data_IF_970795735865
#
_entry.id   IF_970795735865
#
_cell.length_a   1.000
_cell.length_b   1.000
_cell.length_c   1.000
_cell.angle_alpha   90.00
_cell.angle_beta   90.00
_cell.angle_gamma   90.00
#
_symmetry.space_group_name_H-M   'P 1'
#
loop_
_entity.id
_entity.type
_entity.pdbx_description
1 polymer ?
#
# COMPACT_ATOMS: atom_id res chain seq x y z
N UNK A 1 44.96 31.75 -26.63
CA UNK A 1 44.99 30.13 -26.95
C UNK A 1 44.85 29.32 -25.42
N UNK A 2 45.60 29.51 -24.46
CA UNK A 2 45.71 28.96 -22.78
C UNK A 2 44.16 28.81 -22.34
N UNK A 3 43.87 30.02 -22.78
CA UNK A 3 42.64 30.25 -21.98
C UNK A 3 41.24 29.30 -22.80
N UNK A 4 41.17 29.29 -23.50
CA UNK A 4 40.09 28.51 -24.69
C UNK A 4 40.21 27.14 -24.46
N UNK A 5 41.68 26.69 -24.53
CA UNK A 5 41.98 25.38 -24.11
C UNK A 5 41.81 24.94 -22.71
N UNK A 6 41.86 25.65 -21.62
CA UNK A 6 40.79 25.76 -19.75
C UNK A 6 39.46 25.49 -20.13
N UNK A 7 38.99 26.23 -21.25
CA UNK A 7 37.76 25.93 -20.77
C UNK A 7 36.97 24.96 -21.90
N UNK A 8 37.86 24.19 -22.72
CA UNK A 8 37.60 23.56 -23.81
C UNK A 8 37.88 21.87 -22.14
N UNK A 9 38.82 22.02 -21.42
CA UNK A 9 38.70 21.26 -20.62
C UNK A 9 37.70 20.96 -19.27
N UNK A 10 37.26 22.07 -19.21
CA UNK A 10 36.35 22.32 -18.28
C UNK A 10 34.88 21.81 -18.42
N UNK A 11 34.78 22.11 -19.68
CA UNK A 11 33.77 21.94 -20.65
C UNK A 11 33.56 19.74 -20.75
N UNK A 12 34.58 19.43 -20.96
CA UNK A 12 34.78 18.11 -21.63
C UNK A 12 34.91 17.39 -19.56
N UNK A 13 35.12 17.79 -18.88
CA UNK A 13 34.82 17.74 -17.32
C UNK A 13 33.50 17.33 -16.63
N UNK A 14 32.71 18.48 -17.14
CA UNK A 14 31.59 18.63 -16.69
C UNK A 14 30.68 17.64 -17.86
N UNK A 15 30.95 17.41 -19.00
CA UNK A 15 30.43 16.20 -19.70
C UNK A 15 30.30 15.05 -19.45
N UNK A 16 31.35 14.25 -18.92
CA UNK A 16 31.78 13.51 -18.10
C UNK A 16 30.72 13.49 -16.89
N UNK A 17 31.13 14.48 -16.06
CA UNK A 17 30.09 13.93 -14.91
C UNK A 17 28.54 14.45 -15.09
N UNK A 18 28.00 14.73 -16.25
CA UNK A 18 26.62 14.51 -16.84
C UNK A 18 26.39 13.02 -16.63
N UNK A 19 27.26 11.79 -17.32
CA UNK A 19 26.92 11.04 -17.27
C UNK A 19 27.40 9.78 -16.30
N UNK A 20 27.69 10.19 -15.16
CA UNK A 20 27.65 9.50 -13.88
C UNK A 20 26.65 9.99 -12.91
N UNK A 21 26.29 11.49 -13.26
CA UNK A 21 25.36 12.09 -12.13
C UNK A 21 24.23 12.04 -12.67
N UNK A 22 23.27 10.96 -12.91
CA UNK A 22 22.19 10.75 -13.28
C UNK A 22 21.11 12.11 -12.71
N UNK A 23 20.94 12.09 -11.50
CA UNK A 23 20.20 13.24 -10.73
C UNK A 23 19.93 14.64 -11.15
N UNK A 24 21.79 14.72 -11.62
CA UNK A 24 21.84 16.62 -12.25
C UNK A 24 22.44 16.20 -13.49
N UNK A 25 22.12 15.12 -14.19
CA UNK A 25 23.08 14.79 -15.84
C UNK A 25 22.30 16.14 -16.75
N UNK A 26 20.81 17.11 -16.29
CA UNK A 26 20.73 18.12 -17.46
C UNK A 26 21.08 18.91 -16.49
N UNK A 27 21.78 19.70 -15.60
CA UNK A 27 22.40 20.33 -15.38
C UNK A 27 23.90 20.59 -16.17
N UNK A 28 24.65 19.35 -15.84
CA UNK A 28 26.18 19.06 -16.13
C UNK A 28 26.17 19.45 -17.14
N UNK A 29 24.85 19.02 -18.23
CA UNK A 29 24.83 18.88 -19.59
C UNK A 29 24.77 20.24 -19.95
N UNK A 30 24.01 21.13 -19.42
CA UNK A 30 23.62 22.72 -19.77
C UNK A 30 25.07 23.47 -20.08
N UNK A 31 25.73 23.10 -18.55
CA UNK A 31 27.20 24.06 -18.41
C UNK A 31 28.01 23.17 -19.25
N UNK A 32 28.08 22.12 -19.62
CA UNK A 32 29.21 21.95 -20.43
C UNK A 32 29.26 22.85 -21.75
N UNK A 33 27.60 22.76 -22.40
CA UNK A 33 27.57 23.45 -23.38
C UNK A 33 27.79 25.03 -23.67
N UNK A 34 27.34 25.82 -22.39
CA UNK A 34 27.71 26.88 -22.02
C UNK A 34 29.09 27.24 -22.26
N UNK A 35 29.98 26.53 -21.42
CA UNK A 35 31.30 26.32 -21.20
C UNK A 35 31.73 26.19 -22.54
N UNK A 36 31.68 24.92 -23.42
CA UNK A 36 31.97 25.24 -25.02
C UNK A 36 31.86 25.97 -25.95
N UNK A 37 30.79 26.56 -25.91
CA UNK A 37 30.33 28.11 -26.49
C UNK A 37 31.38 29.46 -26.37
N UNK A 38 31.29 29.62 -25.07
CA UNK A 38 32.52 30.25 -24.39
C UNK A 38 33.66 29.64 -24.90
N UNK A 39 34.34 29.00 -25.23
CA UNK A 39 35.41 28.39 -25.67
C UNK A 39 35.53 28.88 -26.83
N UNK A 40 34.53 28.40 -27.98
CA UNK A 40 34.71 28.48 -29.07
C UNK A 40 34.66 29.98 -29.74
N UNK A 41 33.68 30.78 -28.83
CA UNK A 41 33.73 32.59 -29.34
C UNK A 41 35.57 33.15 -28.59
N UNK A 42 35.51 32.49 -27.19
CA UNK A 42 37.35 32.88 -27.45
C UNK A 42 38.37 32.49 -28.21
N UNK A 43 38.10 31.56 -29.08
CA UNK A 43 38.72 30.71 -30.19
C UNK A 43 38.54 31.60 -31.71
N UNK A 44 37.24 31.55 -31.79
CA UNK A 44 37.13 32.55 -32.79
C UNK A 44 38.02 34.02 -32.85
N UNK A 45 37.29 34.64 -31.84
CA UNK A 45 38.18 36.36 -31.54
C UNK A 45 39.60 35.73 -31.27
N UNK A 46 40.45 34.98 -31.09
CA UNK A 46 41.63 35.01 -30.93
C UNK A 46 42.12 34.84 -32.04
N UNK A 47 41.62 34.19 -33.65
CA UNK A 47 42.02 33.89 -35.22
C UNK A 47 41.56 34.91 -35.79
N UNK A 48 40.53 36.01 -34.99
CA UNK A 48 40.27 37.21 -35.86
C UNK A 48 41.15 38.51 -35.55
N UNK A 49 41.43 38.47 -34.43
CA UNK A 49 42.66 39.39 -34.26
C UNK A 49 43.81 39.47 -34.11
N UNK A 50 44.71 39.80 -35.33
CA UNK A 50 46.08 39.93 -35.12
C UNK A 50 46.75 40.69 -34.32
N UNK A 51 46.00 41.39 -33.66
CA UNK A 51 46.60 42.74 -32.97
C UNK A 51 46.67 42.15 -31.14
N UNK A 52 47.84 42.53 -31.11
CA UNK A 52 48.61 42.35 -29.24
C UNK A 52 47.90 41.69 -28.31
N UNK A 53 49.05 40.98 -27.95
CA UNK A 53 48.17 40.10 -26.46
C UNK A 53 47.74 40.93 -25.28
N UNK A 54 47.56 42.35 -25.18
CA UNK A 54 47.24 43.01 -23.98
C UNK A 54 45.76 42.92 -23.73
N UNK A 55 44.79 42.71 -25.25
CA UNK A 55 43.76 42.81 -24.59
C UNK A 55 43.41 41.13 -24.26
N UNK A 56 44.18 40.51 -23.45
CA UNK A 56 43.32 39.16 -23.18
C UNK A 56 42.54 39.35 -21.63
N UNK A 57 43.21 39.95 -21.16
CA UNK A 57 42.61 40.69 -19.68
C UNK A 57 40.95 41.09 -19.80
N UNK A 58 40.67 41.79 -20.69
CA UNK A 58 39.25 41.72 -21.32
C UNK A 58 38.24 40.35 -20.78
N UNK A 59 39.01 38.94 -21.63
CA UNK A 59 38.44 38.15 -21.54
C UNK A 59 38.12 37.29 -19.93
N UNK A 60 38.57 38.03 -18.94
CA UNK A 60 38.12 38.05 -17.63
C UNK A 60 36.82 38.29 -16.86
N UNK A 61 36.18 39.21 -18.05
CA UNK A 61 35.27 40.02 -17.69
C UNK A 61 33.88 39.01 -17.82
N UNK A 62 34.04 37.52 -18.50
CA UNK A 62 33.66 36.66 -19.07
C UNK A 62 33.05 35.77 -17.59
N UNK A 63 34.10 35.76 -16.85
CA UNK A 63 34.28 34.66 -15.86
C UNK A 63 32.51 35.10 -14.59
N UNK A 64 32.68 36.64 -14.42
CA UNK A 64 31.51 36.89 -13.14
C UNK A 64 30.39 36.80 -14.48
N UNK A 65 30.12 37.36 -15.68
CA UNK A 65 28.87 36.52 -16.29
C UNK A 65 28.20 35.12 -16.52
N UNK A 66 29.76 34.23 -16.54
CA UNK A 66 29.34 32.65 -16.44
C UNK A 66 29.49 32.81 -15.50
N UNK A 67 29.54 33.00 -14.01
CA UNK A 67 29.04 32.49 -12.76
C UNK A 67 27.37 33.06 -12.13
N UNK A 68 27.12 34.50 -13.32
CA UNK A 68 26.00 34.52 -12.82
C UNK A 68 25.10 34.35 -13.28
N UNK A 69 25.15 33.54 -14.72
CA UNK A 69 24.49 32.87 -15.99
C UNK A 69 24.39 30.71 -15.08
N UNK A 70 25.45 30.83 -14.65
CA UNK A 70 25.64 29.36 -14.37
C UNK A 70 24.55 29.48 -12.69
N UNK A 71 24.68 30.60 -11.53
CA UNK A 71 23.56 30.57 -10.33
C UNK A 71 22.24 31.22 -11.46
N UNK A 72 22.03 31.28 -12.16
CA UNK A 72 20.80 31.50 -13.07
C UNK A 72 20.03 30.46 -13.21
N UNK A 73 20.74 29.29 -13.87
CA UNK A 73 20.43 27.99 -14.21
C UNK A 73 20.30 27.13 -12.82
N UNK A 74 20.89 27.53 -11.69
CA UNK A 74 20.68 26.25 -10.73
C UNK A 74 19.39 26.91 -9.91
N UNK A 75 19.48 28.18 -9.70
CA UNK A 75 17.92 28.50 -9.35
C UNK A 75 17.10 28.38 -9.91
N UNK A 76 16.87 28.21 -11.53
CA UNK A 76 15.76 28.06 -12.04
C UNK A 76 15.41 26.09 -12.29
N UNK A 77 16.58 25.99 -12.37
CA UNK A 77 16.20 23.86 -12.49
C UNK A 77 16.37 23.77 -10.81
N UNK A 78 15.12 23.60 -10.46
CA UNK A 78 14.59 22.80 -9.14
C UNK A 78 14.27 21.48 -9.61
N UNK A 79 15.20 20.63 -9.10
CA UNK A 79 15.33 18.96 -9.20
C UNK A 79 13.64 19.30 -8.79
N UNK A 80 13.32 18.80 -10.17
CA UNK A 80 11.54 17.99 -9.46
C UNK A 80 11.83 17.32 -8.86
N UNK A 81 11.70 16.71 -7.67
CA UNK A 81 11.48 15.61 -6.32
C UNK A 81 10.75 14.45 -7.15
N UNK A 82 11.54 13.56 -7.54
CA UNK A 82 10.81 12.05 -7.85
C UNK A 82 9.95 11.60 -6.83
N UNK A 83 8.74 11.88 -7.12
CA UNK A 83 7.52 11.81 -6.16
C UNK A 83 6.78 10.39 -6.30
N UNK A 84 7.54 9.49 -5.64
CA UNK A 84 7.22 8.04 -5.40
C UNK A 84 5.63 7.77 -5.04
N UNK A 85 4.82 7.84 -6.20
CA UNK A 85 3.59 7.29 -6.22
C UNK A 85 3.72 5.66 -6.04
N UNK A 86 3.47 5.65 -5.11
CA UNK A 86 3.04 3.84 -4.51
C UNK A 86 1.83 3.75 -4.91
N UNK A 87 1.58 3.20 -5.71
CA UNK A 87 0.08 2.92 -6.08
C UNK A 87 0.03 1.14 -4.75
N UNK A 88 -0.57 1.71 -4.02
CA UNK A 88 -1.53 1.14 -3.04
C UNK A 88 -2.25 0.21 -3.40
N UNK A 89 -2.40 -1.11 -4.00
CA UNK A 89 -3.12 -1.85 -4.33
C UNK A 89 -4.79 -1.52 -2.87
N UNK A 90 -5.50 -1.18 -3.30
CA UNK A 90 -6.83 -1.32 -2.16
C UNK A 90 -8.12 -2.08 -2.57
N UNK A 91 -8.16 -2.89 -1.59
CA UNK A 91 -8.92 -4.13 -2.15
C UNK A 91 -10.26 -3.52 -1.81
N UNK A 92 -10.74 -2.43 -1.19
CA UNK A 92 -11.82 -1.33 -1.30
C UNK A 92 -11.76 0.47 -1.17
N UNK A 93 -12.73 0.23 -2.18
CA UNK A 93 -12.63 1.77 -2.55
C UNK A 93 -13.29 2.62 -1.85
N UNK A 94 -13.76 2.65 -0.69
CA UNK A 94 -14.47 3.43 0.06
C UNK A 94 -13.21 4.01 1.43
N UNK A 95 -12.16 3.27 1.52
CA UNK A 95 -11.11 3.88 2.11
C UNK A 95 -9.97 4.59 1.70
N UNK A 96 -9.65 5.65 1.65
CA UNK A 96 -8.53 6.24 1.29
C UNK A 96 -6.98 6.30 2.05
N UNK A 97 -5.91 6.67 1.67
CA UNK A 97 -4.70 6.76 2.02
C UNK A 97 -4.54 7.62 3.17
N UNK A 98 -5.27 8.52 3.39
CA UNK A 98 -5.50 9.72 4.44
C UNK A 98 -6.34 9.08 5.67
N UNK A 99 -7.06 8.51 5.18
CA UNK A 99 -8.27 8.08 6.11
C UNK A 99 -7.13 6.95 7.13
N UNK A 100 -6.40 6.04 6.88
CA UNK A 100 -5.72 5.12 6.94
C UNK A 100 -4.52 5.58 7.67
N UNK A 101 -3.82 6.88 7.44
CA UNK A 101 -3.15 7.47 7.87
C UNK A 101 -3.66 8.03 8.58
N UNK A 102 -4.90 8.63 9.02
CA UNK A 102 -5.02 9.51 10.14
C UNK A 102 -5.56 8.28 11.42
N UNK A 103 -6.01 7.60 11.03
CA UNK A 103 -6.85 6.50 11.54
C UNK A 103 -5.49 5.59 12.80
N UNK A 104 -4.61 5.49 12.22
CA UNK A 104 -3.25 5.13 12.21
C UNK A 104 -1.94 6.08 13.17
N UNK A 105 -2.05 7.36 13.01
CA UNK A 105 -1.55 8.40 13.65
C UNK A 105 -0.83 8.57 14.73
N UNK A 106 -1.83 8.24 15.98
CA UNK A 106 -1.47 7.75 17.77
C UNK A 106 -1.01 6.65 17.66
N UNK A 107 -0.84 5.46 16.51
CA UNK A 107 0.03 4.30 16.82
C UNK A 107 1.27 4.16 16.39
N UNK A 108 1.71 5.31 15.87
CA UNK A 108 3.22 5.26 15.16
C UNK A 108 3.76 6.46 15.94
N UNK A 109 5.40 6.12 16.03
CA UNK A 109 6.30 6.60 17.17
C UNK A 109 7.62 7.35 15.47
N UNK A 110 7.63 8.64 15.04
CA UNK A 110 8.44 8.83 14.49
C UNK A 110 9.75 9.44 15.05
N UNK A 111 10.71 8.73 14.60
CA UNK A 111 12.10 8.55 14.94
C UNK A 111 12.75 9.08 13.63
N UNK A 112 14.02 9.55 14.06
CA UNK A 112 14.99 10.27 13.02
C UNK A 112 15.22 9.49 11.45
N UNK A 113 15.04 7.83 12.04
CA UNK A 113 15.72 7.28 11.29
C UNK A 113 14.92 6.36 10.67
N UNK A 114 13.68 6.02 11.32
CA UNK A 114 12.52 5.07 11.50
C UNK A 114 11.09 5.54 12.01
N UNK A 115 10.37 4.65 11.52
CA UNK A 115 9.01 4.72 12.01
C UNK A 115 8.25 3.63 12.91
N UNK A 116 8.43 3.52 14.33
CA UNK A 116 7.72 2.26 15.29
C UNK A 116 6.54 2.52 15.20
N UNK A 117 5.94 1.38 15.57
CA UNK A 117 4.23 1.15 15.60
C UNK A 117 4.38 0.25 16.97
N UNK A 118 3.54 0.69 17.98
CA UNK A 118 3.11 0.22 18.72
C UNK A 118 2.07 -0.94 18.62
N UNK A 119 2.25 -2.43 18.84
CA UNK A 119 1.50 -3.70 18.57
C UNK A 119 1.26 -3.66 20.14
N UNK A 120 -0.18 -4.14 20.30
CA UNK A 120 -0.36 -5.31 21.38
C UNK A 120 -0.42 -6.85 20.94
N UNK A 121 0.24 -7.41 20.67
CA UNK A 121 0.04 -8.92 20.46
C UNK A 121 -1.15 -10.24 21.11
N UNK A 122 -1.33 -9.37 22.60
CA UNK A 122 -1.72 -9.90 23.72
C UNK A 122 -3.51 -9.74 23.53
N UNK A 123 -3.69 -8.76 22.91
CA UNK A 123 -4.89 -8.32 22.63
C UNK A 123 -5.67 -8.95 21.46
N UNK A 124 -4.47 -9.63 20.20
CA UNK A 124 -5.47 -10.09 19.56
C UNK A 124 -5.64 -11.70 19.56
N UNK A 125 -4.91 -12.28 20.73
CA UNK A 125 -4.95 -14.07 21.18
C UNK A 125 -6.28 -14.33 21.73
N UNK A 126 -7.15 -15.01 21.04
CA UNK A 126 -8.46 -15.70 22.35
C UNK A 126 -7.97 -16.37 23.11
N UNK A 127 -7.12 -17.01 23.16
CA UNK A 127 -6.68 -18.14 24.28
C UNK A 127 -5.48 -17.33 25.18
N UNK A 128 -5.06 -17.47 26.43
CA UNK A 128 -3.89 -17.31 26.97
C UNK A 128 -3.74 -18.10 28.17
N UNK A 129 -2.22 -18.67 28.36
CA UNK A 129 -1.77 -19.87 29.36
C UNK A 129 -3.13 -20.77 28.99
N UNK A 130 -3.57 -21.46 28.05
CA UNK A 130 -4.29 -22.60 28.01
C UNK A 130 -5.88 -22.08 28.34
N UNK A 131 -6.15 -20.76 28.54
CA UNK A 131 -7.58 -20.37 28.60
C UNK A 131 -7.96 -19.38 27.88
N UNK A 132 -9.61 -19.36 27.11
CA UNK A 132 -10.28 -18.74 26.81
C UNK A 132 -10.67 -17.49 27.94
N UNK A 133 -10.05 -16.27 26.86
CA UNK A 133 -10.32 -14.43 27.32
C UNK A 133 -11.82 -14.91 28.07
N UNK A 134 -11.86 -14.55 29.22
CA UNK A 134 -13.36 -14.48 29.41
C UNK A 134 -14.12 -13.52 29.02
N UNK A 135 -13.92 -12.20 28.40
CA UNK A 135 -14.63 -11.40 27.64
C UNK A 135 -15.23 -11.85 26.69
N UNK A 136 -15.08 -12.97 26.00
CA UNK A 136 -15.39 -13.67 24.89
C UNK A 136 -16.74 -14.48 25.16
N UNK A 137 -16.89 -14.85 26.13
CA UNK A 137 -18.40 -15.69 26.79
C UNK A 137 -19.31 -14.56 27.60
N UNK A 138 -18.38 -13.13 28.02
CA UNK A 138 -19.62 -11.92 28.24
C UNK A 138 -20.06 -11.41 26.89
N UNK A 139 -19.15 -11.37 25.65
CA UNK A 139 -19.47 -10.52 24.57
C UNK A 139 -20.41 -12.33 23.66
N UNK A 140 -19.76 -13.18 23.78
CA UNK A 140 -20.96 -13.80 23.27
C UNK A 140 -22.48 -13.85 23.85
N UNK A 141 -22.76 -14.08 24.86
CA UNK A 141 -24.39 -13.89 25.55
C UNK A 141 -24.80 -12.29 25.57
N UNK A 142 -24.10 -11.45 25.22
CA UNK A 142 -24.64 -9.84 24.57
C UNK A 142 -24.55 -9.71 23.52
N UNK A 143 -23.89 -10.28 22.23
CA UNK A 143 -23.67 -9.74 21.34
C UNK A 143 -25.03 -10.18 20.69
N UNK A 144 -25.90 -8.85 19.87
CA UNK A 144 -27.03 -9.10 19.32
C UNK A 144 -26.70 -9.03 17.62
N UNK A 145 -27.35 -9.79 16.83
CA UNK A 145 -27.17 -9.77 15.36
C UNK A 145 -27.98 -9.32 14.85
N UNK A 146 -27.82 -8.59 13.76
CA UNK A 146 -28.99 -7.77 12.91
C UNK A 146 -29.76 -8.35 11.99
N UNK A 147 -30.81 -8.24 12.38
CA UNK A 147 -32.29 -8.87 11.52
C UNK A 147 -32.27 -8.10 10.24
N UNK A 148 -33.02 -8.37 9.27
CA UNK A 148 -33.31 -7.53 7.99
C UNK A 148 -34.69 -8.38 7.34
N UNK A 149 -35.79 -7.72 6.78
CA UNK A 149 -36.77 -8.47 6.05
C UNK A 149 -36.26 -8.48 4.97
N UNK A 150 -35.59 -7.80 4.28
CA UNK A 150 -35.62 -7.80 2.50
C UNK A 150 -34.06 -7.13 2.40
N UNK A 151 -33.60 -7.40 1.48
CA UNK A 151 -32.17 -7.76 1.00
C UNK A 151 -31.94 -5.51 1.20
N UNK A 152 -32.81 -4.70 0.42
CA UNK A 152 -32.83 -3.12 0.46
C UNK A 152 -32.84 -2.78 1.90
N UNK A 153 -32.87 -3.18 2.84
CA UNK A 153 -32.48 -2.60 4.15
C UNK A 153 -30.64 -3.17 4.58
N UNK A 154 -30.71 -3.69 3.42
CA UNK A 154 -28.78 -3.75 3.63
C UNK A 154 -28.35 -2.19 3.75
N UNK A 155 -28.72 -1.84 2.78
CA UNK A 155 -28.01 -0.12 2.19
C UNK A 155 -27.89 0.19 3.87
N UNK A 156 -28.62 0.60 4.49
CA UNK A 156 -28.96 1.38 5.94
C UNK A 156 -27.15 1.32 7.11
N UNK A 157 -27.05 -0.28 6.79
CA UNK A 157 -25.55 -1.11 7.04
C UNK A 157 -24.07 -0.35 6.45
N UNK A 158 -23.75 0.41 6.47
CA UNK A 158 -22.63 1.06 5.94
C UNK A 158 -21.84 -0.30 5.52
N UNK A 159 -20.84 -0.91 6.58
CA UNK A 159 -20.33 -2.23 6.22
C UNK A 159 -20.98 -3.00 5.85
N UNK A 160 -21.49 -3.48 6.19
CA UNK A 160 -22.37 -4.96 5.42
C UNK A 160 -22.84 -4.27 4.31
N UNK A 161 -23.21 -3.45 3.69
CA UNK A 161 -23.43 -3.29 2.64
C UNK A 161 -21.92 -3.42 1.68
N UNK A 162 -20.68 -2.78 2.24
CA UNK A 162 -19.63 -2.73 1.59
C UNK A 162 -19.40 -4.28 0.78
N UNK A 163 -19.57 -5.15 2.11
CA UNK A 163 -18.74 -6.40 1.93
C UNK A 163 -20.19 -6.59 1.15
N UNK A 164 -21.31 -6.71 1.21
CA UNK A 164 -21.98 -7.49 0.24
C UNK A 164 -22.24 -6.98 -1.30
N UNK A 165 -21.86 -5.83 -1.83
CA UNK A 165 -21.66 -5.27 -2.50
C UNK A 165 -20.23 -5.65 -3.44
N UNK A 166 -19.17 -6.29 -2.67
CA UNK A 166 -18.14 -6.83 -3.14
C UNK A 166 -18.23 -8.27 -3.40
N UNK A 167 -18.65 -8.82 -2.26
CA UNK A 167 -19.09 -10.41 -2.95
C UNK A 167 -20.22 -10.48 -4.33
N UNK A 168 -20.79 -9.37 -4.12
CA UNK A 168 -21.93 -9.61 -5.93
C UNK A 168 -20.95 -9.40 -6.69
N UNK A 169 -19.54 -8.67 -6.53
CA UNK A 169 -19.02 -8.37 -7.84
C UNK A 169 -17.73 -9.55 -8.05
N UNK A 170 -17.52 -10.39 -6.78
CA UNK A 170 -17.30 -11.65 -7.00
C UNK A 170 -17.86 -12.64 -7.59
N UNK A 171 -18.98 -12.70 -7.08
CA UNK A 171 -20.53 -14.00 -7.62
C UNK A 171 -20.88 -13.45 -9.58
N UNK A 172 -20.29 -12.02 -9.36
CA UNK A 172 -20.50 -11.74 -11.25
C UNK A 172 -19.46 -12.21 -11.74
N UNK A 173 -17.91 -12.10 -11.47
CA UNK A 173 -16.79 -12.27 -11.79
C UNK A 173 -16.80 -13.85 -11.62
N UNK A 174 -17.15 -14.82 -11.09
CA UNK A 174 -17.63 -16.35 -11.26
C UNK A 174 -19.15 -16.72 -12.42
N UNK A 175 -19.36 -15.60 -12.67
CA UNK A 175 -20.94 -16.16 -13.51
C UNK A 175 -21.87 -16.86 -12.66
N UNK A 176 -21.66 -17.15 -11.49
CA UNK A 176 -22.66 -17.74 -10.71
C UNK A 176 -24.05 -17.30 -10.89
N UNK A 177 -25.10 -17.26 -11.06
CA UNK A 177 -26.53 -17.32 -10.53
C UNK A 177 -26.97 -17.81 -9.36
N UNK A 178 -27.20 -16.59 -8.43
CA UNK A 178 -27.79 -16.68 -6.90
C UNK A 178 -28.77 -15.97 -6.37
N UNK A 179 -29.78 -16.60 -6.25
CA UNK A 179 -31.09 -16.21 -5.67
C UNK A 179 -30.84 -15.36 -4.16
N UNK A 180 -30.16 -13.81 -3.65
CA UNK A 180 -30.10 -13.80 -2.68
C UNK A 180 -31.26 -13.71 -1.47
N UNK A 181 -32.53 -13.20 -2.01
CA UNK A 181 -33.50 -13.35 -1.33
C UNK A 181 -33.73 -14.58 -0.71
N UNK A 182 -33.36 -16.22 -1.17
CA UNK A 182 -33.39 -17.22 -0.77
C UNK A 182 -32.28 -17.40 0.28
N UNK A 183 -30.98 -17.23 -0.37
CA UNK A 183 -30.05 -16.91 0.77
C UNK A 183 -29.97 -16.35 1.89
N UNK A 184 -30.81 -15.23 1.70
CA UNK A 184 -30.95 -14.29 3.42
C UNK A 184 -31.47 -15.07 3.93
N UNK A 185 -32.66 -15.86 3.57
CA UNK A 185 -34.22 -16.71 4.38
C UNK A 185 -33.10 -17.84 4.21
N UNK A 186 -32.66 -18.46 4.19
CA UNK A 186 -31.86 -19.38 4.74
C UNK A 186 -30.99 -19.26 5.88
N UNK A 187 -30.46 -18.52 5.97
CA UNK A 187 -29.74 -17.62 6.75
C UNK A 187 -30.69 -16.96 8.05
N UNK A 188 -31.95 -17.40 8.35
CA UNK A 188 -32.47 -16.85 9.30
C UNK A 188 -32.61 -15.57 9.74
N UNK A 189 -32.90 -14.75 7.71
CA UNK A 189 -33.07 -12.93 8.02
C UNK A 189 -31.85 -12.53 8.69
N UNK A 190 -30.88 -13.02 9.32
CA UNK A 190 -29.63 -12.45 9.91
C UNK A 190 -28.70 -12.40 9.22
N UNK A 191 -28.35 -10.90 9.43
CA UNK A 191 -27.09 -10.16 8.08
C UNK A 191 -25.98 -10.42 8.28
N UNK A 192 -25.37 -10.80 9.10
CA UNK A 192 -24.11 -11.19 9.52
C UNK A 192 -24.26 -12.31 9.45
N UNK A 193 -24.62 -13.43 9.05
CA UNK A 193 -24.47 -14.91 8.47
C UNK A 193 -24.58 -14.98 7.35
N UNK A 194 -25.89 -14.06 6.62
CA UNK A 194 -26.27 -14.08 5.45
C UNK A 194 -24.85 -13.69 4.96
N UNK A 195 -24.24 -12.92 5.12
CA UNK A 195 -22.72 -11.81 4.38
C UNK A 195 -21.57 -13.23 5.07
N UNK A 196 -21.59 -13.75 5.75
CA UNK A 196 -20.74 -14.86 5.88
C UNK A 196 -20.84 -15.83 4.91
N UNK A 197 -22.41 -16.55 5.26
CA UNK A 197 -22.21 -17.29 3.87
C UNK A 197 -21.73 -17.55 2.52
N UNK A 198 -22.42 -15.67 1.90
CA UNK A 198 -21.79 -15.36 0.81
C UNK A 198 -20.17 -15.68 0.77
N UNK A 199 -19.55 -15.06 1.79
CA UNK A 199 -18.04 -14.51 2.16
C UNK A 199 -17.10 -16.22 1.81
N UNK A 200 -18.00 -16.86 2.90
CA UNK A 200 -17.16 -18.17 3.20
C UNK A 200 -17.66 -18.87 1.10
N UNK A 201 -18.71 -19.36 0.84
CA UNK A 201 -18.59 -20.06 -0.54
C UNK A 201 -18.37 -19.40 -1.66
N UNK A 202 -18.06 -17.67 -2.21
CA UNK A 202 -17.63 -17.31 -3.22
C UNK A 202 -16.44 -16.43 -3.08
N UNK A 203 -15.59 -15.95 -2.10
CA UNK A 203 -14.85 -14.93 -1.75
C UNK A 203 -13.49 -15.87 -1.45
N UNK A 204 -13.54 -16.88 -0.99
CA UNK A 204 -12.30 -17.95 -0.95
C UNK A 204 -11.08 -17.90 -1.60
N UNK A 205 -11.29 -17.82 -2.92
CA UNK A 205 -10.11 -17.62 -4.30
C UNK A 205 -9.48 -16.63 -4.53
N UNK A 206 -10.30 -15.20 -3.90
CA UNK A 206 -9.58 -14.01 -4.54
C UNK A 206 -8.60 -13.35 -2.83
N UNK A 207 -8.43 -14.46 -1.88
CA UNK A 207 -7.34 -13.88 -1.03
C UNK A 207 -7.76 -12.23 -0.17
N UNK A 208 -8.93 -12.03 0.11
CA UNK A 208 -9.00 -10.88 0.18
C UNK A 208 -9.17 -10.22 2.18
N UNK A 209 -8.31 -9.44 2.66
CA UNK A 209 -8.40 -9.06 3.81
C UNK A 209 -9.36 -8.24 4.51
N UNK A 210 -10.05 -8.02 5.09
CA UNK A 210 -10.94 -6.36 5.14
C UNK A 210 -10.35 -5.55 6.52
N UNK A 211 -9.41 -5.88 7.02
CA UNK A 211 -8.69 -5.24 7.86
C UNK A 211 -8.89 -3.31 7.34
N UNK A 212 -9.03 -2.91 6.27
CA UNK A 212 -8.61 -1.66 6.42
C UNK A 212 -10.30 -1.23 6.54
N UNK A 213 -11.43 -2.12 6.55
CA UNK A 213 -12.66 -1.65 6.72
C UNK A 213 -12.72 -1.21 8.47
N UNK A 214 -11.90 -1.23 9.35
CA UNK A 214 -11.95 -1.24 10.56
C UNK A 214 -12.05 0.12 10.78
N UNK A 215 -11.57 0.54 10.14
CA UNK A 215 -11.67 2.74 9.73
C UNK A 215 -12.98 3.02 9.59
N UNK A 216 -13.80 2.02 9.31
CA UNK A 216 -15.22 2.93 8.90
C UNK A 216 -15.92 1.93 9.89
N UNK A 217 -15.50 1.28 11.27
CA UNK A 217 -16.66 0.76 11.66
C UNK A 217 -16.62 1.24 12.97
N UNK A 218 -18.05 2.04 13.48
CA UNK A 218 -18.42 2.66 14.71
C UNK A 218 -18.66 1.97 16.24
N UNK A 219 -18.99 0.71 15.54
CA UNK A 219 -19.40 -0.08 16.93
C UNK A 219 -19.02 -1.25 17.31
N UNK A 220 -18.41 -1.98 18.40
CA UNK A 220 -18.13 -3.52 18.52
C UNK A 220 -18.62 -4.51 17.91
N UNK A 221 -19.95 -4.52 17.45
CA UNK A 221 -20.47 -5.51 16.81
C UNK A 221 -20.15 -5.28 15.10
N UNK A 222 -19.70 -4.00 14.94
CA UNK A 222 -19.20 -3.97 12.87
C UNK A 222 -17.57 -4.33 13.51
N UNK A 223 -16.86 -4.66 14.27
CA UNK A 223 -15.70 -4.58 14.51
C UNK A 223 -15.82 -6.08 14.70
N UNK A 224 -16.13 -6.89 15.32
CA UNK A 224 -16.36 -8.40 15.28
C UNK A 224 -17.25 -8.87 14.00
N UNK A 225 -17.94 -7.99 13.37
CA UNK A 225 -18.54 -8.69 12.29
C UNK A 225 -16.98 -8.32 11.25
N UNK A 226 -16.79 -7.62 11.40
CA UNK A 226 -15.50 -7.50 10.27
C UNK A 226 -14.06 -8.83 10.32
N UNK A 227 -14.48 -8.92 11.27
CA UNK A 227 -13.27 -9.43 12.33
C UNK A 227 -13.63 -11.24 11.73
N UNK A 228 -15.04 -11.55 11.90
CA UNK A 228 -15.65 -12.68 11.73
C UNK A 228 -15.68 -13.22 9.69
N UNK A 229 -15.78 -11.64 9.45
CA UNK A 229 -15.37 -12.17 7.61
C UNK A 229 -13.77 -12.86 7.30
N UNK A 230 -13.11 -12.03 8.33
CA UNK A 230 -11.44 -12.82 8.13
C UNK A 230 -11.40 -13.94 8.54
N UNK A 231 -12.30 -13.97 9.55
CA UNK A 231 -11.75 -15.28 10.12
C UNK A 231 -12.48 -16.39 9.87
N UNK A 232 -13.50 -16.83 8.59
CA UNK A 232 -14.29 -17.69 7.55
C UNK A 232 -12.95 -18.32 6.63
N UNK A 233 -12.11 -17.84 6.03
CA UNK A 233 -11.27 -18.41 5.42
C UNK A 233 -9.19 -18.35 6.48
N UNK A 234 -9.71 -18.12 7.82
CA UNK A 234 -8.27 -18.60 7.84
C UNK A 234 -8.27 -19.22 8.89
N UNK A 235 -7.32 -20.13 9.32
CA UNK A 235 -7.20 -21.59 9.86
C UNK A 235 -6.66 -21.52 11.43
N UNK A 236 -6.28 -20.07 11.98
CA UNK A 236 -6.33 -19.42 12.86
C UNK A 236 -7.63 -18.57 13.57
N UNK A 237 -7.91 -19.08 14.39
CA UNK A 237 -8.60 -18.00 15.10
C UNK A 237 -8.23 -17.18 16.12
N UNK A 238 -8.16 -15.92 15.60
CA UNK A 238 -8.16 -14.47 16.75
C UNK A 238 -9.42 -14.12 17.56
N UNK A 239 -9.40 -13.36 18.56
CA UNK A 239 -10.02 -13.01 19.15
C UNK A 239 -11.07 -12.02 18.32
N UNK A 240 -10.58 -11.09 17.93
CA UNK A 240 -11.66 -10.12 16.42
C UNK A 240 -12.75 -11.33 16.24
N UNK A 241 -13.61 -10.99 16.13
CA UNK A 241 -14.59 -11.27 15.35
C UNK A 241 -14.87 -13.01 15.92
N UNK A 242 -14.15 -13.55 16.91
CA UNK A 242 -14.39 -14.90 17.39
C UNK A 242 -15.51 -15.13 17.77
N UNK A 243 -16.29 -14.15 18.57
CA UNK A 243 -18.28 -14.40 18.93
C UNK A 243 -19.23 -14.74 17.59
N UNK A 244 -18.89 -13.65 16.43
CA UNK A 244 -19.74 -13.60 15.62
C UNK A 244 -19.23 -14.84 14.98
N UNK A 245 -18.42 -15.43 14.82
CA UNK A 245 -17.78 -16.31 14.05
C UNK A 245 -18.30 -17.51 15.02
N UNK A 246 -18.15 -18.33 15.83
CA UNK A 246 -18.46 -18.86 16.61
C UNK A 246 -20.30 -19.00 16.75
N UNK A 247 -21.43 -17.67 16.75
CA UNK A 247 -22.40 -17.76 16.33
C UNK A 247 -22.26 -18.73 15.02
N UNK A 248 -21.85 -18.28 14.30
CA UNK A 248 -22.34 -18.42 12.91
C UNK A 248 -22.20 -19.77 12.61
N UNK A 249 -20.77 -20.58 13.09
CA UNK A 249 -21.08 -22.38 13.22
C UNK A 249 -21.92 -22.78 14.09
N UNK A 250 -21.92 -22.38 15.23
CA UNK A 250 -23.35 -23.03 15.82
C UNK A 250 -24.27 -22.60 15.20
N UNK A 251 -25.16 -21.82 14.07
CA UNK A 251 -25.86 -21.49 13.01
C UNK A 251 -25.92 -23.06 11.79
N UNK A 252 -24.43 -23.21 11.62
CA UNK A 252 -24.56 -24.02 10.80
C UNK A 252 -24.74 -25.56 10.87
N UNK A 253 -24.91 -25.60 12.21
CA UNK A 253 -24.49 -26.82 13.33
C UNK A 253 -23.23 -27.38 13.26
N UNK A 254 -22.10 -26.92 12.89
CA UNK A 254 -21.17 -27.32 12.51
C UNK A 254 -20.36 -27.74 14.06
N UNK A 255 -20.89 -26.77 14.91
CA UNK A 255 -19.83 -27.37 16.19
C UNK A 255 -20.16 -29.00 16.91
N UNK A 256 -21.24 -29.27 16.43
CA UNK A 256 -21.34 -30.61 16.48
C UNK A 256 -20.28 -31.60 15.84
N UNK A 257 -19.96 -31.69 14.71
CA UNK A 257 -18.85 -32.05 14.17
C UNK A 257 -17.71 -32.48 14.37
N UNK A 258 -17.38 -31.15 15.28
CA UNK A 258 -15.97 -30.99 16.04
C UNK A 258 -16.22 -31.76 17.78
N UNK A 259 -17.45 -31.79 17.98
CA UNK A 259 -17.42 -32.54 19.62
C UNK A 259 -17.46 -34.14 19.04
N UNK A 260 -17.61 -34.56 17.66
CA UNK A 260 -18.04 -35.73 17.81
C UNK A 260 -16.39 -36.83 17.35
N UNK A 261 -15.47 -35.57 17.34
CA UNK A 261 -13.61 -35.99 17.36
C UNK A 261 -13.90 -36.91 15.41
N UNK A 262 -14.43 -36.79 14.73
CA UNK A 262 -14.31 -37.01 13.10
C UNK A 262 -13.53 -35.21 12.77
N UNK A 263 -12.35 -35.44 12.62
CA UNK A 263 -11.60 -34.28 12.32
C UNK A 263 -11.44 -34.62 10.65
N UNK A 264 -11.73 -34.00 10.15
CA UNK A 264 -11.23 -33.29 8.79
C UNK A 264 -10.77 -31.65 8.47
N UNK A 265 -9.59 -32.23 8.78
CA UNK A 265 -8.89 -30.84 8.75
C UNK A 265 -9.29 -29.94 7.61
N UNK A 266 -10.33 -28.63 7.74
CA UNK A 266 -10.62 -28.13 6.49
C UNK A 266 -11.92 -28.73 5.70
N UNK A 267 -12.91 -28.07 5.91
CA UNK A 267 -13.90 -28.76 4.72
C UNK A 267 -13.88 -27.62 3.31
N UNK A 268 -12.99 -26.56 3.64
CA UNK A 268 -12.59 -25.74 2.07
C UNK A 268 -11.31 -26.36 2.03
N UNK A 269 -11.33 -27.60 1.14
CA UNK A 269 -10.88 -28.22 0.01
C UNK A 269 -9.29 -27.22 -0.54
N UNK A 270 -8.62 -26.65 -0.18
CA UNK A 270 -7.17 -25.96 -0.19
C UNK A 270 -5.80 -27.83 -0.09
N UNK A 271 -6.48 -28.23 -1.43
CA UNK A 271 -5.20 -29.07 -1.67
C UNK A 271 -3.73 -28.51 -1.42
N UNK A 272 -2.89 -28.47 -0.13
CA UNK A 272 -1.87 -28.19 -0.30
C UNK A 272 -1.52 -26.76 -0.12
N UNK A 273 -1.59 -25.58 1.16
CA UNK A 273 -0.69 -24.42 1.15
C UNK A 273 0.67 -24.61 0.09
N UNK A 274 0.76 -24.24 -0.55
CA UNK A 274 2.35 -23.91 -1.50
C UNK A 274 2.46 -23.23 -0.50
N UNK A 275 3.94 -24.14 0.26
CA UNK A 275 4.46 -22.67 0.99
C UNK A 275 5.56 -22.19 -0.17
N UNK A 276 5.86 -22.44 -1.44
CA UNK A 276 6.73 -22.00 -2.15
C UNK A 276 6.30 -20.34 -3.12
N UNK A 277 5.05 -20.14 -2.49
CA UNK A 277 4.66 -18.95 -2.96
C UNK A 277 4.77 -17.99 -1.61
N UNK A 278 5.12 -18.20 -0.44
CA UNK A 278 5.18 -17.52 1.20
C UNK A 278 7.14 -17.19 0.59
N UNK A 279 7.73 -18.23 -0.25
CA UNK A 279 9.41 -18.04 -0.33
C UNK A 279 9.50 -17.00 -1.68
N UNK A 280 8.64 -16.88 -2.85
CA UNK A 280 8.56 -16.58 -3.75
C UNK A 280 8.79 -14.96 -3.75
N UNK A 281 7.91 -14.41 -2.73
CA UNK A 281 7.84 -13.00 -2.56
C UNK A 281 9.06 -12.15 -1.22
N UNK A 282 9.57 -13.52 -0.79
CA UNK A 282 10.41 -12.69 0.40
C UNK A 282 11.59 -11.89 -0.01
N UNK A 283 10.92 -10.46 0.31
CA UNK A 283 11.42 -9.35 -0.52
C UNK A 283 12.96 -9.38 0.09
N UNK A 284 13.60 -10.25 1.10
CA UNK A 284 14.96 -9.99 1.26
C UNK A 284 15.96 -10.73 0.54
N UNK A 285 15.31 -11.45 -0.45
CA UNK A 285 16.13 -12.50 -0.97
C UNK A 285 16.39 -12.26 -2.53
N UNK A 286 15.51 -10.84 -3.01
CA UNK A 286 15.56 -10.00 -4.22
C UNK A 286 16.95 -9.64 -4.35
N UNK A 287 17.44 -9.84 -5.27
CA UNK A 287 18.85 -9.56 -5.69
C UNK A 287 18.38 -7.94 -6.68
N UNK A 288 18.19 -7.00 -5.77
CA UNK A 288 18.75 -5.44 -6.88
C UNK A 288 19.69 -5.64 -7.46
N UNK A 289 19.52 -5.42 -8.89
CA UNK A 289 20.47 -5.11 -9.73
C UNK A 289 20.45 -3.65 -9.71
N UNK A 290 21.94 -3.08 -9.02
CA UNK A 290 22.16 -1.73 -8.72
C UNK A 290 22.85 -1.54 -10.60
#
# INVERSE_FOLDING_TARGET
MIVSIFFIILAFIFYKKSKTDILNQFIYENFSYVIGLVSFICFTFFIADDSKPEKSLYYLILIPFLILMLKYIKKRIKVKGLDIIANQQRYFDEIDSKMIDEFYKNRRIIKRDRIEVLVNENSKKLMKNGYIVPEFFINYKNMELTKIENLNEIENYKIHNIIFKKAQNFIKQQEININYENKLKENNNCLEFFLLDLWENYTSRFNIGVANLDILAKNEKEIEFLGAVDLVHLNCIKRKGAVIYYKYLEHKNRIKEYLKGEHNDNPTNDKIFDESYALENDSDKTIYKG
#
